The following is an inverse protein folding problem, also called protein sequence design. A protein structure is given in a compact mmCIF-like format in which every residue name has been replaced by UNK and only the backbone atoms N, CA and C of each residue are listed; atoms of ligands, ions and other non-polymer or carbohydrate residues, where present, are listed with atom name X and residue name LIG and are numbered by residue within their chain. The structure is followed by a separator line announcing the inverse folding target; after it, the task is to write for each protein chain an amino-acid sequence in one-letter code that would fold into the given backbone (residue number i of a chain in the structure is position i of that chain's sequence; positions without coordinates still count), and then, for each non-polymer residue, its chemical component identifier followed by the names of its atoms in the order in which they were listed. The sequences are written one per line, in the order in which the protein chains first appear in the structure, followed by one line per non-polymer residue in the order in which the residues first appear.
data_IF_700951429413
#
_entry.id   IF_700951429413
#
_cell.length_a   1.000
_cell.length_b   1.000
_cell.length_c   1.000
_cell.angle_alpha   90.00
_cell.angle_beta   90.00
_cell.angle_gamma   90.00
#
_symmetry.space_group_name_H-M   'P 1'
#
loop_
_entity.id
_entity.type
_entity.pdbx_description
1 polymer ?
#
# COMPACT_ATOMS: atom_id res chain seq x y z
N UNK A 1 27.28 -17.43 -3.77
CA UNK A 1 26.68 -17.09 -2.45
C UNK A 1 26.16 -15.75 -2.31
N UNK A 2 24.95 -16.00 -2.10
CA UNK A 2 23.87 -14.14 -1.90
C UNK A 2 23.94 -14.34 -0.51
N UNK A 3 24.14 -12.89 -0.19
CA UNK A 3 23.89 -12.38 1.46
C UNK A 3 22.79 -12.32 1.65
N UNK A 4 22.04 -12.96 3.19
CA UNK A 4 20.98 -12.11 3.54
C UNK A 4 19.28 -13.14 3.69
N UNK A 5 19.80 -13.67 4.60
CA UNK A 5 17.96 -14.54 4.73
C UNK A 5 17.38 -13.78 5.94
N UNK A 6 16.11 -14.12 5.87
CA UNK A 6 15.20 -13.57 6.90
C UNK A 6 14.34 -12.88 6.56
N UNK A 7 13.07 -13.36 6.40
CA UNK A 7 11.21 -12.85 6.52
C UNK A 7 10.19 -12.62 5.78
N UNK A 8 11.03 -12.95 4.31
CA UNK A 8 9.80 -12.66 3.22
C UNK A 8 9.19 -13.55 2.88
N UNK A 9 9.25 -15.12 3.73
CA UNK A 9 8.34 -16.47 3.48
C UNK A 9 7.08 -16.16 3.81
N UNK A 10 6.34 -15.58 4.82
CA UNK A 10 5.55 -15.47 4.96
C UNK A 10 4.54 -14.02 3.52
N UNK A 11 5.21 -13.40 3.41
CA UNK A 11 4.63 -12.19 2.69
C UNK A 11 4.27 -12.77 1.45
N UNK A 12 5.28 -13.52 0.88
CA UNK A 12 5.76 -14.32 -0.89
C UNK A 12 4.02 -15.17 -0.18
N UNK A 13 4.43 -15.68 0.22
CA UNK A 13 2.85 -17.07 0.42
C UNK A 13 1.94 -16.23 0.29
N UNK A 14 1.33 -14.97 1.15
CA UNK A 14 0.33 -14.16 1.43
C UNK A 14 -0.24 -14.10 0.12
N UNK A 15 0.50 -13.37 -0.92
CA UNK A 15 0.60 -13.20 -2.09
C UNK A 15 0.09 -13.69 -3.04
N UNK A 16 0.98 -14.67 -2.68
CA UNK A 16 0.91 -16.46 -3.59
C UNK A 16 -0.90 -16.88 -3.69
N UNK A 17 -1.43 -16.70 -2.21
CA UNK A 17 -2.85 -16.91 -1.98
C UNK A 17 -3.95 -16.00 -2.15
N UNK A 18 -4.13 -14.83 -2.29
CA UNK A 18 -4.63 -14.14 -2.77
C UNK A 18 -4.47 -14.40 -4.33
N UNK A 19 -3.50 -14.27 -4.83
CA UNK A 19 -3.34 -14.19 -6.66
C UNK A 19 -4.25 -15.81 -7.10
N UNK A 20 -4.05 -16.51 -6.13
CA UNK A 20 -4.61 -18.37 -6.40
C UNK A 20 -6.20 -17.93 -6.07
N UNK A 21 -6.71 -17.24 -5.35
CA UNK A 21 -8.07 -16.83 -4.47
C UNK A 21 -8.95 -15.81 -5.63
N UNK A 22 -7.95 -14.98 -6.16
CA UNK A 22 -8.49 -13.68 -7.02
C UNK A 22 -8.83 -14.75 -8.46
N UNK A 23 -8.09 -15.68 -9.27
CA UNK A 23 -7.87 -15.62 -10.34
C UNK A 23 -9.16 -17.05 -10.56
N UNK A 24 -9.10 -17.56 -9.28
CA UNK A 24 -10.40 -18.81 -9.28
C UNK A 24 -12.16 -17.50 -8.87
N UNK A 25 -11.64 -16.38 -8.72
CA UNK A 25 -12.95 -15.74 -8.72
C UNK A 25 -12.75 -14.68 -10.48
N UNK A 26 -11.93 -15.02 -11.13
CA UNK A 26 -12.09 -13.85 -12.44
C UNK A 26 -11.07 -12.70 -12.06
N UNK A 27 -11.04 -11.82 -10.94
CA UNK A 27 -10.05 -11.37 -10.46
C UNK A 27 -8.49 -10.96 -10.36
N UNK A 28 -7.95 -9.93 -10.51
CA UNK A 28 -6.86 -9.66 -10.89
C UNK A 28 -5.82 -9.34 -9.27
N UNK A 29 -5.07 -9.54 -8.53
CA UNK A 29 -4.10 -8.65 -7.34
C UNK A 29 -3.53 -7.74 -8.01
N UNK A 30 -3.59 -6.70 -7.42
CA UNK A 30 -2.48 -5.72 -8.13
C UNK A 30 -1.65 -5.32 -6.92
N UNK A 31 -0.53 -5.67 -6.50
CA UNK A 31 0.65 -5.08 -5.39
C UNK A 31 0.99 -3.43 -5.76
N UNK A 32 0.87 -2.60 -5.04
CA UNK A 32 0.96 -1.18 -4.46
C UNK A 32 2.12 -1.13 -3.79
N UNK A 33 2.63 0.00 -3.66
CA UNK A 33 4.00 0.71 -3.30
C UNK A 33 3.53 1.02 -1.86
N UNK A 34 3.78 0.89 -0.22
CA UNK A 34 2.68 0.84 0.77
C UNK A 34 3.68 2.30 1.15
N UNK A 35 4.38 2.30 1.43
CA UNK A 35 5.08 3.46 1.72
C UNK A 35 4.25 4.81 2.00
N UNK A 36 4.55 5.24 3.84
CA UNK A 36 3.15 6.63 3.81
C UNK A 36 2.08 6.90 3.51
N UNK A 37 1.35 5.31 3.59
CA UNK A 37 -0.22 5.29 3.38
C UNK A 37 -1.18 5.81 4.67
N UNK A 38 -0.44 5.09 5.58
CA UNK A 38 -0.66 5.56 7.14
C UNK A 38 -0.73 6.91 7.82
N UNK A 39 0.13 7.82 6.82
CA UNK A 39 0.40 9.13 7.08
C UNK A 39 -0.47 9.92 6.52
N UNK A 40 -0.63 9.66 5.47
CA UNK A 40 -1.02 10.51 4.10
C UNK A 40 -2.70 10.75 3.88
N UNK A 41 -3.10 12.13 3.85
CA UNK A 41 -4.70 11.98 4.38
C UNK A 41 -5.35 11.85 2.86
N UNK A 42 -6.35 10.59 2.81
CA UNK A 42 -6.65 10.37 1.64
C UNK A 42 -7.72 11.29 0.96
N UNK A 43 -8.27 12.22 1.67
CA UNK A 43 -8.72 13.43 1.32
C UNK A 43 -8.41 14.43 0.32
N UNK A 44 -7.38 14.90 1.24
CA UNK A 44 -6.47 16.16 0.37
C UNK A 44 -4.94 15.98 0.20
N UNK A 45 -4.63 14.36 0.30
CA UNK A 45 -2.60 14.16 -0.32
C UNK A 45 -1.89 14.43 0.29
N UNK A 46 -2.27 15.64 2.17
CA UNK A 46 -1.33 15.84 2.56
C UNK A 46 -0.95 14.99 3.80
N UNK A 47 0.83 14.71 3.61
CA UNK A 47 1.35 13.97 4.26
C UNK A 47 1.32 14.49 6.33
N UNK A 48 1.33 13.70 7.17
CA UNK A 48 1.87 14.48 8.13
C UNK A 48 2.74 13.80 8.98
N UNK A 49 3.93 14.29 9.38
CA UNK A 49 4.73 13.71 10.07
C UNK A 49 4.76 13.59 11.19
N UNK A 50 3.33 14.42 12.40
CA UNK A 50 3.38 13.67 14.02
C UNK A 50 2.05 12.68 13.91
N UNK A 51 2.34 11.74 13.62
CA UNK A 51 1.27 10.16 13.71
C UNK A 51 1.83 9.91 14.51
N UNK A 52 1.64 9.26 15.68
CA UNK A 52 1.84 7.81 16.57
C UNK A 52 0.82 6.44 16.31
N UNK A 53 1.63 5.57 16.95
CA UNK A 53 1.28 4.59 16.13
C UNK A 53 -0.30 3.95 17.38
N UNK A 54 0.06 4.55 18.01
CA UNK A 54 -1.10 4.69 18.97
C UNK A 54 -2.03 5.75 18.35
N UNK A 55 -2.13 6.62 17.62
CA UNK A 55 -3.08 7.21 16.68
C UNK A 55 -4.03 6.15 15.89
N UNK A 56 -5.24 5.81 16.16
CA UNK A 56 -6.11 5.00 15.80
C UNK A 56 -6.82 5.97 14.82
N UNK A 57 -7.59 7.09 15.33
CA UNK A 57 -8.41 7.69 14.58
C UNK A 57 -7.58 9.11 14.16
N UNK A 58 -7.94 9.19 13.31
CA UNK A 58 -7.02 10.52 12.35
C UNK A 58 -8.13 11.49 11.90
N UNK A 59 -7.96 12.79 12.41
CA UNK A 59 -9.16 13.92 11.93
C UNK A 59 -7.77 15.20 11.23
N UNK A 60 -8.17 15.49 10.14
CA UNK A 60 -7.40 16.31 9.51
C UNK A 60 -8.26 18.07 9.32
N UNK A 61 -7.32 18.79 8.97
CA UNK A 61 -7.91 20.01 8.59
C UNK A 61 -8.86 19.99 7.64
N UNK A 62 -8.64 19.21 6.10
CA UNK A 62 -9.40 19.61 4.77
C UNK A 62 -10.88 18.48 5.75
N UNK A 63 -11.06 18.15 6.70
CA UNK A 63 -12.49 17.66 6.93
C UNK A 63 -12.63 16.34 6.94
N UNK A 64 -11.36 15.38 6.42
CA UNK A 64 -11.28 14.21 6.71
C UNK A 64 -11.20 13.84 8.11
N UNK A 65 -11.81 12.67 8.92
CA UNK A 65 -12.27 12.50 9.80
C UNK A 65 -12.34 10.47 9.92
N UNK A 66 -11.78 9.84 10.43
CA UNK A 66 -11.81 8.60 10.25
C UNK A 66 -10.28 7.60 10.61
N UNK A 67 -11.05 6.41 10.97
CA UNK A 67 -9.76 5.48 11.54
C UNK A 67 -8.33 5.35 10.30
N UNK A 68 -7.36 5.17 11.18
CA UNK A 68 -5.77 5.25 10.51
C UNK A 68 -5.91 4.30 9.24
N UNK A 69 -5.91 2.85 9.63
CA UNK A 69 -6.29 1.97 8.79
C UNK A 69 -6.81 2.11 8.02
N UNK A 70 -8.40 2.09 8.16
CA UNK A 70 -9.44 2.89 6.88
C UNK A 70 -8.50 3.92 5.83
N UNK A 71 -8.03 4.71 6.20
CA UNK A 71 -7.51 5.87 5.92
C UNK A 71 -6.06 5.38 4.77
N UNK A 72 -5.74 4.11 5.11
CA UNK A 72 -4.90 3.45 5.10
C UNK A 72 -5.05 3.24 3.98
N UNK A 73 -5.95 1.86 4.11
CA UNK A 73 -6.75 1.23 2.91
C UNK A 73 -6.98 2.29 1.80
N UNK A 74 -7.91 3.30 2.01
CA UNK A 74 -8.09 4.63 0.97
C UNK A 74 -6.84 4.49 -0.03
N UNK A 75 -5.85 5.28 0.47
CA UNK A 75 -4.95 5.51 -0.21
C UNK A 75 -4.24 4.10 -0.98
N UNK A 76 -4.33 2.77 -0.67
CA UNK A 76 -3.93 2.09 -0.90
C UNK A 76 -4.81 1.74 -2.48
N UNK A 77 -6.08 1.80 -2.43
CA UNK A 77 -7.15 2.03 -3.32
C UNK A 77 -6.71 2.88 -4.35
N UNK A 78 -6.56 3.99 -4.14
CA UNK A 78 -6.33 4.89 -5.28
C UNK A 78 -4.68 4.78 -5.69
N UNK A 79 -3.92 4.25 -5.03
CA UNK A 79 -2.79 4.37 -6.01
C UNK A 79 -2.91 2.74 -6.70
N UNK A 80 -4.11 1.97 -6.64
CA UNK A 80 -3.55 0.77 -7.10
C UNK A 80 -4.78 1.18 -8.56
N UNK A 81 -5.84 2.03 -8.29
CA UNK A 81 -7.00 2.38 -9.27
C UNK A 81 -5.83 3.74 -10.37
N UNK A 82 -5.09 3.99 -10.04
CA UNK A 82 -3.94 5.01 -10.53
C UNK A 82 -2.67 4.60 -11.45
N UNK A 83 -2.84 3.26 -11.37
CA UNK A 83 -1.78 2.12 -11.95
C UNK A 83 -2.08 2.20 -13.61
N UNK A 84 -0.92 2.74 -14.14
CA UNK A 84 -1.13 2.81 -15.67
C UNK A 84 -1.18 1.56 -16.45
N UNK A 85 -1.88 1.39 -17.21
CA UNK A 85 -3.07 -0.04 -18.12
C UNK A 85 -1.78 -0.65 -18.70
N UNK A 86 -1.08 -1.52 -18.29
CA UNK A 86 0.16 -2.90 -18.77
C UNK A 86 1.30 -2.57 -17.49
N UNK A 87 1.36 -1.36 -16.52
CA UNK A 87 2.42 -1.99 -15.87
C UNK A 87 2.28 -3.29 -14.88
N UNK A 88 2.74 -4.44 -15.59
CA UNK A 88 3.10 -6.05 -14.62
C UNK A 88 4.06 -5.23 -13.51
N UNK A 89 3.49 -5.40 -11.86
CA UNK A 89 4.32 -5.54 -10.68
C UNK A 89 4.65 -6.51 -11.09
N UNK A 90 5.66 -7.16 -11.45
CA UNK A 90 6.44 -8.58 -11.74
C UNK A 90 6.85 -8.79 -10.04
N UNK A 91 6.67 -9.51 -9.30
CA UNK A 91 6.67 -9.64 -7.89
C UNK A 91 8.69 -10.12 -8.12
N UNK A 92 9.28 -9.10 -7.11
CA UNK A 92 10.35 -8.68 -6.63
C UNK A 92 10.85 -7.51 -7.44
N UNK A 93 10.28 -6.37 -8.05
CA UNK A 93 10.56 -5.37 -8.72
C UNK A 93 9.72 -3.68 -7.71
N UNK A 94 10.48 -3.62 -6.74
CA UNK A 94 9.92 -2.30 -6.00
C UNK A 94 10.65 -1.31 -7.34
N UNK A 95 10.22 -0.12 -7.79
CA UNK A 95 10.34 0.56 -8.50
C UNK A 95 11.27 1.62 -7.63
N UNK A 96 12.57 2.00 -7.60
CA UNK A 96 13.55 2.84 -7.02
C UNK A 96 13.07 4.36 -7.64
N UNK A 97 12.02 4.69 -7.21
CA UNK A 97 11.43 6.39 -7.48
C UNK A 97 10.24 6.58 -6.79
N UNK A 98 10.83 6.70 -5.40
CA UNK A 98 9.28 7.58 -4.89
C UNK A 98 10.26 8.54 -3.69
N UNK A 99 11.60 8.76 -4.06
CA UNK A 99 12.04 9.98 -3.51
C UNK A 99 12.06 11.00 -4.70
N UNK A 100 10.87 12.04 -4.12
CA UNK A 100 10.67 13.09 -4.45
C UNK A 100 9.50 14.21 -4.54
N UNK A 101 8.73 13.97 -3.83
CA UNK A 101 8.09 15.24 -3.00
C UNK A 101 7.34 15.11 -1.76
#
# INVERSE_FOLDING_TARGET
MAIGGGLDAGWSYLVARLTHKAESAGREVVLVVPAYTSKTCSGCGKVFEHLSLSDRWVSYACGTSLDRDHNAAINILQRGRNRPLGAKLSAGRVCPEAAGL
#
